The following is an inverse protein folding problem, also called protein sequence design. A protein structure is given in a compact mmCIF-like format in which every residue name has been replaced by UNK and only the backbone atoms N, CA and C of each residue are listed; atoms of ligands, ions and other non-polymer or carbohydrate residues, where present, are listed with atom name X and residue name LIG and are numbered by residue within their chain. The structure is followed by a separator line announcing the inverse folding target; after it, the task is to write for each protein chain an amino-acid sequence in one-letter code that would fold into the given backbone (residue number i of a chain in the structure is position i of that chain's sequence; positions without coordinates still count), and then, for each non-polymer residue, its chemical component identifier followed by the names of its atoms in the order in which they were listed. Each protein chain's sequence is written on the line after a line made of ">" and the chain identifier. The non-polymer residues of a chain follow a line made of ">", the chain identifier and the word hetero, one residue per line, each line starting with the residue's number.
data_IF_633961097160
#
_entry.id   IF_633961097160
#
_cell.length_a   1.000
_cell.length_b   1.000
_cell.length_c   1.000
_cell.angle_alpha   90.00
_cell.angle_beta   90.00
_cell.angle_gamma   90.00
#
_symmetry.space_group_name_H-M   'P 1'
#
loop_
_entity.id
_entity.type
_entity.pdbx_description
1 polymer ?
#
# COMPACT_ATOMS: atom_id res chain seq x y z
N UNK A 1 -6.98 28.65 -36.57
CA UNK A 1 -7.39 27.59 -36.21
C UNK A 1 -6.82 27.51 -35.17
N UNK A 2 -8.37 27.89 -34.00
CA UNK A 2 -7.85 28.11 -32.45
C UNK A 2 -7.49 26.32 -31.82
N UNK A 3 -6.32 25.77 -31.35
CA UNK A 3 -5.87 25.05 -31.29
C UNK A 3 -6.27 25.03 -29.39
N UNK A 4 -7.73 24.73 -29.35
CA UNK A 4 -7.98 24.96 -28.06
C UNK A 4 -7.41 23.52 -27.32
N UNK A 5 -6.52 24.19 -26.34
CA UNK A 5 -6.11 23.17 -25.35
C UNK A 5 -7.12 21.87 -24.51
N UNK A 6 -7.44 21.33 -24.66
CA UNK A 6 -8.94 20.49 -23.92
C UNK A 6 -8.26 20.20 -22.64
N UNK A 7 -9.15 20.05 -21.70
CA UNK A 7 -8.89 20.35 -20.27
C UNK A 7 -8.01 19.02 -20.23
N UNK A 8 -6.96 18.92 -19.85
CA UNK A 8 -6.18 17.51 -19.10
C UNK A 8 -6.68 16.72 -18.15
N UNK A 9 -7.74 16.77 -18.19
CA UNK A 9 -8.40 16.01 -16.71
C UNK A 9 -9.02 14.75 -17.42
N UNK A 10 -8.52 13.73 -17.53
CA UNK A 10 -8.99 12.45 -18.07
C UNK A 10 -9.77 11.89 -17.26
N UNK A 11 -10.69 11.97 -17.77
CA UNK A 11 -12.75 11.70 -16.62
C UNK A 11 -12.22 10.33 -16.94
N UNK A 12 -11.41 9.83 -15.99
CA UNK A 12 -11.59 8.25 -14.81
C UNK A 12 -12.90 8.37 -14.59
N UNK A 13 -13.61 7.32 -14.77
CA UNK A 13 -14.57 6.67 -14.46
C UNK A 13 -14.31 6.69 -12.85
N UNK A 14 -15.05 6.98 -11.96
CA UNK A 14 -14.78 6.81 -10.33
C UNK A 14 -14.76 5.01 -10.21
N UNK A 15 -13.22 4.66 -9.49
CA UNK A 15 -13.29 2.85 -9.25
C UNK A 15 -14.03 2.56 -8.33
N UNK A 16 -15.05 1.76 -8.67
CA UNK A 16 -16.14 1.11 -7.70
C UNK A 16 -15.13 0.42 -6.94
N UNK A 17 -13.88 -0.40 -6.81
CA UNK A 17 -13.56 -1.01 -5.74
C UNK A 17 -12.07 -0.38 -4.87
N UNK A 18 -12.14 1.14 -5.21
CA UNK A 18 -10.87 1.66 -4.36
C UNK A 18 -11.71 3.44 -4.15
N UNK A 19 -11.14 4.17 -3.62
CA UNK A 19 -11.53 5.92 -3.82
C UNK A 19 -10.12 6.35 -4.13
N UNK A 20 -10.90 7.26 -4.57
CA UNK A 20 -9.65 7.91 -5.38
C UNK A 20 -8.72 9.58 -3.98
N UNK A 21 -10.02 9.58 -3.41
CA UNK A 21 -9.44 10.45 -2.34
C UNK A 21 -9.55 9.82 -1.04
N UNK A 22 -8.67 10.07 0.15
CA UNK A 22 -8.09 9.85 1.24
C UNK A 22 -9.29 9.82 2.29
N UNK A 23 -9.68 8.46 2.96
CA UNK A 23 -10.61 8.32 4.21
C UNK A 23 -10.34 8.07 5.40
N UNK A 24 -11.24 8.39 6.20
CA UNK A 24 -10.55 8.14 7.91
C UNK A 24 -10.93 6.39 7.58
N UNK A 25 -10.09 5.93 8.11
CA UNK A 25 -10.11 4.10 8.22
C UNK A 25 -9.04 3.83 6.97
N UNK A 26 -8.26 4.90 6.36
CA UNK A 26 -7.31 4.14 5.15
C UNK A 26 -6.21 3.93 5.76
N UNK A 27 -5.73 2.88 5.29
CA UNK A 27 -4.17 2.57 5.69
C UNK A 27 -3.92 2.98 4.07
N UNK A 28 -2.43 4.29 4.64
CA UNK A 28 -1.82 5.07 3.93
C UNK A 28 -0.32 4.20 3.76
N UNK A 29 -0.13 4.61 2.76
CA UNK A 29 1.68 4.55 2.55
C UNK A 29 2.20 5.63 2.33
N UNK A 30 2.89 6.01 3.57
CA UNK A 30 3.61 7.45 3.27
C UNK A 30 4.89 7.15 3.39
N UNK A 31 5.78 8.04 1.76
CA UNK A 31 7.57 8.24 2.07
C UNK A 31 7.98 9.34 2.02
N UNK A 32 8.51 8.99 2.98
CA UNK A 32 9.78 10.02 3.86
C UNK A 32 10.74 10.36 3.09
N UNK A 33 11.52 11.27 3.61
CA UNK A 33 12.43 12.04 2.71
C UNK A 33 13.43 10.97 2.28
N UNK A 34 13.92 10.29 3.16
CA UNK A 34 15.10 9.36 3.29
C UNK A 34 14.84 8.23 2.19
N UNK A 35 13.43 7.90 1.58
CA UNK A 35 12.60 7.37 0.80
C UNK A 35 12.20 5.88 1.17
N UNK A 36 12.08 5.63 2.59
CA UNK A 36 11.79 4.81 2.96
C UNK A 36 10.17 5.18 2.71
N UNK A 37 9.15 3.66 3.54
CA UNK A 37 7.92 3.95 2.97
C UNK A 37 7.67 3.13 4.44
N UNK A 38 6.61 3.97 5.14
CA UNK A 38 5.71 3.30 6.45
C UNK A 38 4.64 3.77 5.59
N UNK A 39 3.69 2.45 6.26
CA UNK A 39 2.41 1.68 7.21
C UNK A 39 1.84 2.47 7.59
N UNK A 40 0.96 3.34 7.62
CA UNK A 40 0.08 3.69 9.04
C UNK A 40 -1.60 4.22 8.35
N UNK A 41 -2.07 3.12 9.56
CA UNK A 41 -3.80 3.80 9.85
C UNK A 41 -4.19 4.76 10.18
N UNK A 42 -5.13 5.72 9.35
CA UNK A 42 -5.69 7.16 9.81
C UNK A 42 -6.96 6.65 10.39
N UNK A 43 -6.87 7.18 11.44
CA UNK A 43 -7.85 6.59 12.40
C UNK A 43 -8.98 8.38 12.77
N UNK A 44 -9.95 8.41 13.15
CA UNK A 44 -10.31 10.07 12.99
C UNK A 44 -9.87 10.32 14.15
N UNK A 45 -9.74 11.73 14.03
CA UNK A 45 -9.08 13.18 15.33
C UNK A 45 -7.73 12.88 15.63
N UNK A 46 -6.84 11.58 15.00
CA UNK A 46 -5.53 11.13 15.38
C UNK A 46 -4.58 11.92 15.52
N UNK A 47 -3.87 11.42 15.79
CA UNK A 47 -2.63 12.98 15.29
C UNK A 47 -1.07 11.44 14.80
N UNK A 48 -1.19 11.78 13.81
CA UNK A 48 -0.40 10.91 12.88
C UNK A 48 1.46 11.38 13.52
N UNK A 49 2.42 10.18 14.00
CA UNK A 49 3.75 10.88 14.02
C UNK A 49 4.51 9.77 13.27
N UNK A 50 5.63 10.81 12.80
CA UNK A 50 6.74 10.35 12.12
C UNK A 50 8.16 10.24 12.44
N UNK A 51 7.91 10.19 13.53
CA UNK A 51 9.30 10.06 14.04
C UNK A 51 9.74 11.47 14.09
N UNK A 52 11.09 11.35 13.76
CA UNK A 52 12.34 12.55 13.69
C UNK A 52 11.36 13.83 12.51
N UNK A 53 10.58 13.07 11.79
CA UNK A 53 10.45 14.25 10.63
C UNK A 53 9.15 15.10 11.34
N UNK A 54 8.66 14.95 12.60
CA UNK A 54 7.32 15.95 13.45
C UNK A 54 6.02 14.66 13.84
N UNK A 55 5.25 15.33 13.30
CA UNK A 55 3.74 14.92 13.83
C UNK A 55 2.76 15.60 12.81
N UNK A 56 1.73 15.93 12.49
CA UNK A 56 0.34 16.16 12.64
C UNK A 56 -1.09 15.64 12.53
N UNK A 57 -2.33 16.49 12.39
CA UNK A 57 -3.26 16.06 12.51
C UNK A 57 -4.15 15.59 11.29
N UNK A 58 -4.44 14.13 11.49
CA UNK A 58 -4.80 13.11 10.80
C UNK A 58 -5.88 13.86 9.63
N UNK A 59 -7.27 14.74 10.31
CA UNK A 59 -7.95 15.36 9.36
C UNK A 59 -7.23 16.14 8.37
N UNK A 60 -6.39 16.36 8.61
CA UNK A 60 -5.65 17.55 7.07
C UNK A 60 -5.42 16.50 6.02
N UNK A 61 -5.28 15.54 6.01
CA UNK A 61 -5.41 14.30 4.93
C UNK A 61 -6.67 14.09 4.39
N UNK A 62 -7.47 14.11 5.09
CA UNK A 62 -9.23 13.78 4.79
C UNK A 62 -9.56 14.59 4.07
N UNK A 63 -10.48 13.49 2.53
CA UNK A 63 -10.43 14.34 1.41
C UNK A 63 -9.63 15.23 0.29
N UNK A 64 -8.35 14.86 0.73
CA UNK A 64 -7.18 15.06 -0.03
C UNK A 64 -6.90 13.96 -1.17
N UNK A 65 -6.13 14.42 -2.29
CA UNK A 65 -5.92 13.16 -3.39
C UNK A 65 -4.58 12.69 -2.50
N UNK A 66 -4.14 11.35 -3.49
CA UNK A 66 -3.43 10.80 -2.82
C UNK A 66 -2.19 11.26 -4.07
N UNK A 67 -0.89 10.84 -3.64
CA UNK A 67 0.23 11.43 -4.90
C UNK A 67 0.92 12.72 -4.16
N UNK A 68 -0.18 13.44 -3.63
CA UNK A 68 0.40 14.76 -2.52
C UNK A 68 1.54 15.19 -2.06
N UNK A 69 2.33 15.45 -2.15
CA UNK A 69 3.40 15.43 -1.07
C UNK A 69 3.41 17.15 0.05
N UNK A 70 3.54 16.73 1.21
CA UNK A 70 3.28 17.53 2.03
C UNK A 70 4.36 18.02 3.39
N UNK A 71 4.88 19.45 3.17
CA UNK A 71 5.52 19.46 4.45
C UNK A 71 4.71 19.88 5.63
N UNK A 72 5.19 19.78 6.95
CA UNK A 72 4.77 19.73 8.34
C UNK A 72 5.31 20.88 8.69
N UNK A 73 4.51 21.75 9.31
CA UNK A 73 4.49 22.85 10.17
C UNK A 73 3.21 23.07 10.67
N UNK A 74 4.27 23.72 12.08
CA UNK A 74 3.13 23.78 13.43
C UNK A 74 2.55 22.84 13.32
N UNK A 75 2.31 21.51 12.87
CA UNK A 75 1.17 20.15 13.11
C UNK A 75 -0.07 20.05 11.72
N UNK A 76 0.80 21.13 11.29
CA UNK A 76 -0.55 21.39 10.15
C UNK A 76 0.49 20.86 8.31
N UNK A 77 -0.48 21.15 7.56
CA UNK A 77 0.30 20.20 6.18
C UNK A 77 -0.25 21.51 5.67
N UNK A 78 1.04 21.59 4.60
CA UNK A 78 1.40 22.70 3.42
C UNK A 78 1.63 21.53 2.31
N UNK A 79 1.12 21.68 0.99
CA UNK A 79 1.01 21.03 0.20
C UNK A 79 2.24 21.82 -0.94
N UNK A 80 3.47 20.81 -1.09
CA UNK A 80 4.29 21.03 -1.80
C UNK A 80 4.02 21.00 -3.49
N UNK A 81 4.27 21.54 -4.44
CA UNK A 81 4.43 21.49 -5.57
C UNK A 81 5.11 20.34 -6.07
N UNK A 82 4.90 19.89 -7.20
CA UNK A 82 5.68 19.23 -8.01
C UNK A 82 7.26 20.05 -8.32
N UNK A 83 8.65 19.22 -7.89
CA UNK A 83 9.49 19.77 -8.04
C UNK A 83 9.67 19.49 -9.56
N UNK A 84 10.43 20.79 -10.45
CA UNK A 84 11.00 20.42 -11.37
C UNK A 84 12.48 19.83 -12.02
N UNK A 85 11.93 18.71 -12.88
CA UNK A 85 13.43 18.34 -13.01
C UNK A 85 14.70 19.58 -13.35
N UNK A 86 15.54 19.26 -12.56
CA UNK A 86 16.82 20.46 -13.71
C UNK A 86 18.12 19.46 -13.76
N UNK A 87 18.00 20.25 -14.58
CA UNK A 87 19.02 19.57 -15.64
C UNK A 87 20.49 20.40 -14.96
N UNK A 88 20.91 19.72 -14.51
CA UNK A 88 22.56 19.85 -13.57
C UNK A 88 23.69 20.27 -14.94
N UNK A 89 24.16 21.31 -15.24
CA UNK A 89 25.08 21.15 -15.90
C UNK A 89 26.24 20.86 -15.39
N UNK A 90 27.02 20.44 -16.47
CA UNK A 90 28.42 19.73 -16.34
C UNK A 90 29.41 20.92 -16.36
N UNK A 91 30.24 20.85 -15.16
CA UNK A 91 31.11 21.28 -15.21
C UNK A 91 33.28 21.12 -15.43
N UNK A 92 33.75 21.47 -15.36
CA UNK A 92 35.14 21.67 -15.42
C UNK A 92 36.09 21.16 -13.78
N UNK A 93 34.84 21.29 -12.86
CA UNK A 93 35.47 20.99 -11.74
C UNK A 93 36.10 19.28 -11.29
N UNK A 94 36.73 19.62 -10.74
CA UNK A 94 37.07 18.13 -10.57
C UNK A 94 37.64 18.00 -8.86
N UNK A 95 37.55 16.38 -8.33
CA UNK A 95 37.82 16.57 -6.75
C UNK A 95 39.48 16.59 -6.57
N UNK A 96 40.10 16.56 -7.48
CA UNK A 96 41.88 16.57 -7.63
C UNK A 96 42.08 17.57 -5.96
N UNK A 97 41.81 18.32 -5.84
CA UNK A 97 42.39 19.54 -4.83
C UNK A 97 40.92 19.46 -3.30
N UNK A 98 40.47 18.12 -3.48
CA UNK A 98 40.13 18.18 -2.28
C UNK A 98 40.25 16.98 -1.03
N UNK A 99 40.85 17.28 -0.65
CA UNK A 99 41.39 16.64 1.04
C UNK A 99 40.10 16.25 1.28
N UNK A 100 40.44 14.72 2.49
CA UNK A 100 39.30 14.80 3.23
C UNK A 100 40.20 15.13 4.98
N UNK A 101 39.79 16.09 4.74
CA UNK A 101 40.44 16.42 6.48
C UNK A 101 39.03 16.42 7.39
N UNK A 102 39.22 16.67 8.47
CA UNK A 102 37.76 16.79 9.85
C UNK A 102 37.43 17.61 10.18
N UNK A 103 37.85 19.03 9.76
CA UNK A 103 37.73 20.19 10.00
C UNK A 103 36.85 20.76 8.30
N UNK A 104 36.03 20.03 7.74
CA UNK A 104 35.39 20.38 6.50
C UNK A 104 33.91 20.96 6.66
N UNK A 105 33.50 20.46 7.83
CA UNK A 105 32.28 20.97 8.12
C UNK A 105 32.64 21.82 9.90
N UNK A 106 32.71 23.02 10.34
CA UNK A 106 32.90 23.34 11.46
C UNK A 106 31.50 23.30 12.12
N UNK A 107 30.42 23.69 11.49
CA UNK A 107 29.01 23.52 12.20
C UNK A 107 28.84 22.48 13.12
N UNK A 108 28.74 22.23 14.51
CA UNK A 108 28.81 21.25 15.14
C UNK A 108 27.30 20.76 15.56
N UNK A 109 27.41 19.00 15.44
CA UNK A 109 26.17 18.51 15.49
C UNK A 109 25.25 19.44 16.50
N UNK A 110 25.52 19.71 17.73
CA UNK A 110 24.60 20.45 18.77
C UNK A 110 24.14 21.84 18.57
N UNK A 111 24.80 22.32 17.38
CA UNK A 111 24.32 23.81 17.02
C UNK A 111 23.37 23.42 15.70
N UNK A 112 23.56 22.35 15.19
CA UNK A 112 22.54 22.01 14.26
C UNK A 112 20.92 21.56 14.81
N UNK A 113 21.37 20.95 16.34
CA UNK A 113 19.78 20.50 16.88
C UNK A 113 19.10 21.74 17.35
N UNK A 114 20.16 23.08 17.75
CA UNK A 114 19.90 24.20 18.25
C UNK A 114 18.92 24.95 17.05
N UNK A 115 19.63 25.00 16.19
CA UNK A 115 18.67 25.52 14.70
C UNK A 115 17.20 24.87 14.62
N UNK A 116 17.35 23.46 14.84
CA UNK A 116 16.05 22.51 14.41
C UNK A 116 15.20 22.79 15.74
N UNK A 117 15.17 22.95 16.48
CA UNK A 117 14.85 23.31 18.03
C UNK A 117 14.25 25.26 18.00
N UNK A 118 15.01 25.81 16.99
CA UNK A 118 14.52 27.15 16.95
C UNK A 118 13.49 27.40 16.02
N UNK A 119 12.79 26.05 15.68
CA UNK A 119 12.01 25.90 14.54
C UNK A 119 12.89 26.48 12.84
N UNK A 120 13.61 27.13 12.56
CA UNK A 120 14.56 27.28 11.11
C UNK A 120 13.85 26.36 10.25
N UNK A 121 13.67 26.72 9.07
CA UNK A 121 13.20 26.35 8.39
C UNK A 121 14.30 25.10 7.60
N UNK A 122 14.24 23.97 7.00
CA UNK A 122 15.31 22.73 6.36
C UNK A 122 15.91 23.46 5.33
N UNK A 123 15.24 24.52 4.47
CA UNK A 123 16.35 24.80 3.49
C UNK A 123 17.57 26.05 4.35
N UNK A 124 17.25 26.44 5.16
CA UNK A 124 18.00 27.72 5.67
C UNK A 124 18.80 26.81 6.41
N UNK A 125 18.85 25.69 7.45
CA UNK A 125 19.91 25.04 7.92
C UNK A 125 20.91 24.24 6.82
N UNK A 126 20.38 23.51 5.42
CA UNK A 126 21.00 23.39 4.55
C UNK A 126 21.76 24.49 3.94
N UNK A 127 21.68 25.60 3.77
CA UNK A 127 22.36 26.81 3.06
C UNK A 127 23.59 27.48 4.47
N UNK A 128 23.27 27.45 5.44
CA UNK A 128 24.21 27.47 6.34
C UNK A 128 25.20 27.06 7.05
N UNK A 129 25.14 25.04 6.45
CA UNK A 129 25.94 24.04 6.16
C UNK A 129 26.64 24.43 4.83
N UNK A 130 26.37 24.65 4.02
CA UNK A 130 26.63 25.21 2.41
C UNK A 130 27.45 26.53 2.58
N UNK A 131 27.18 27.53 3.09
CA UNK A 131 28.24 28.73 3.41
C UNK A 131 29.42 28.02 4.39
N UNK A 132 29.39 27.73 5.42
CA UNK A 132 30.31 27.13 6.23
C UNK A 132 31.27 25.85 5.31
N UNK A 133 31.05 25.60 4.47
CA UNK A 133 31.50 24.09 4.20
C UNK A 133 32.59 24.60 3.27
N UNK A 134 34.06 24.28 4.02
CA UNK A 134 35.09 25.15 3.50
C UNK A 134 35.72 24.50 1.96
N UNK A 135 35.16 23.12 1.79
CA UNK A 135 35.52 22.91 0.05
C UNK A 135 34.17 22.78 -0.66
N UNK A 136 33.59 23.20 -0.37
CA UNK A 136 32.18 23.00 -1.17
C UNK A 136 31.99 23.49 -2.39
N UNK A 137 32.87 24.88 -2.78
CA UNK A 137 32.64 25.26 -4.00
C UNK A 137 33.78 24.04 -4.82
N UNK A 138 34.36 23.75 -4.12
CA UNK A 138 35.38 22.87 -5.30
C UNK A 138 34.88 21.42 -5.64
N UNK A 139 33.48 21.44 -5.15
CA UNK A 139 32.74 19.98 -5.86
C UNK A 139 32.78 20.29 -7.01
N UNK A 140 32.10 19.12 -7.95
CA UNK A 140 31.20 19.22 -9.11
C UNK A 140 29.94 19.43 -8.58
N UNK A 141 29.53 19.80 -10.04
CA UNK A 141 27.64 20.32 -9.75
C UNK A 141 27.05 18.82 -9.22
N UNK A 142 27.13 17.87 -10.12
CA UNK A 142 26.64 16.70 -8.99
C UNK A 142 26.99 16.10 -8.03
N UNK A 143 28.34 16.73 -7.30
CA UNK A 143 28.63 16.40 -5.83
C UNK A 143 27.83 17.46 -5.24
N UNK A 144 28.10 18.85 -5.83
CA UNK A 144 27.16 19.79 -4.63
C UNK A 144 25.23 19.21 -4.71
N UNK A 145 25.10 18.78 -5.80
CA UNK A 145 23.51 18.09 -6.00
C UNK A 145 23.31 16.66 -4.55
N UNK A 146 24.01 15.54 -4.73
CA UNK A 146 24.18 14.76 -4.01
C UNK A 146 24.52 15.15 -2.61
N UNK A 147 24.88 16.32 -2.24
CA UNK A 147 25.00 16.99 -1.06
C UNK A 147 23.60 17.40 -0.55
N UNK A 148 23.30 18.23 -0.89
CA UNK A 148 22.03 19.00 -0.56
C UNK A 148 20.94 17.72 -1.12
N UNK A 149 20.90 16.85 -1.90
CA UNK A 149 19.96 15.85 -1.58
C UNK A 149 19.68 15.23 -0.09
N UNK A 150 21.60 14.60 0.30
CA UNK A 150 21.42 14.08 1.24
C UNK A 150 21.11 14.63 2.59
N UNK A 151 21.31 16.18 2.79
CA UNK A 151 21.33 17.05 3.87
C UNK A 151 19.67 17.13 3.58
N UNK A 152 19.10 17.26 2.77
CA UNK A 152 17.48 17.40 2.63
C UNK A 152 17.10 15.99 3.36
N UNK A 153 17.15 15.34 2.76
CA UNK A 153 16.58 14.05 3.47
C UNK A 153 17.53 13.53 4.93
N UNK A 154 17.57 14.47 5.03
CA UNK A 154 18.18 14.94 6.89
C UNK A 154 17.03 15.79 7.84
N UNK A 155 16.82 16.99 6.76
CA UNK A 155 16.45 17.69 7.94
C UNK A 155 14.88 18.23 7.37
N UNK A 156 14.65 18.42 6.01
CA UNK A 156 13.54 18.37 5.85
C UNK A 156 11.92 17.68 6.36
N UNK A 157 11.16 17.95 6.54
CA UNK A 157 10.04 17.57 7.46
C UNK A 157 8.86 17.30 6.40
N UNK A 158 9.07 16.81 5.24
CA UNK A 158 7.86 16.92 4.01
C UNK A 158 8.20 15.00 3.93
N UNK A 159 6.58 14.95 3.75
CA UNK A 159 6.14 13.13 2.79
C UNK A 159 5.27 13.14 1.87
N UNK A 160 5.25 12.35 1.14
CA UNK A 160 4.52 11.76 -0.28
C UNK A 160 3.46 10.97 0.32
N UNK A 161 2.33 10.95 0.36
CA UNK A 161 1.26 9.92 0.60
C UNK A 161 1.14 9.54 -0.75
N UNK A 162 1.73 7.96 -0.98
CA UNK A 162 1.31 7.04 -1.96
C UNK A 162 0.09 6.39 -2.48
N UNK A 163 0.09 6.26 -3.52
CA UNK A 163 -1.27 6.15 -4.41
C UNK A 163 -1.42 4.33 -3.51
N UNK A 164 -2.34 3.88 -3.60
CA UNK A 164 -2.61 2.37 -3.07
C UNK A 164 -3.03 1.71 -4.73
N UNK A 165 -1.65 1.49 -5.39
CA UNK A 165 -2.16 0.75 -6.73
C UNK A 165 -1.42 -0.40 -6.24
N UNK A 166 -1.68 -1.40 -7.11
CA UNK A 166 -1.37 -2.89 -7.16
C UNK A 166 0.50 -2.69 -7.08
N UNK A 167 0.65 -1.96 -8.10
CA UNK A 167 2.21 -2.19 -8.14
C UNK A 167 3.31 -1.02 -6.67
N UNK A 168 2.51 -0.22 -6.47
CA UNK A 168 2.84 0.52 -4.94
C UNK A 168 2.81 -0.56 -3.72
N UNK A 169 1.86 -1.16 -3.74
CA UNK A 169 1.66 -2.68 -2.44
C UNK A 169 2.24 -3.36 -2.74
N UNK A 170 2.62 -3.72 -4.03
CA UNK A 170 3.43 -4.83 -3.82
C UNK A 170 4.82 -4.38 -3.95
N UNK A 171 5.49 -3.10 -4.40
CA UNK A 171 6.66 -2.84 -4.26
C UNK A 171 6.85 -2.71 -2.51
N UNK A 172 5.72 -2.29 -1.80
CA UNK A 172 6.31 -1.59 -0.21
C UNK A 172 6.64 -3.25 0.19
N UNK A 173 5.46 -4.16 -0.31
CA UNK A 173 5.62 -5.40 0.87
C UNK A 173 6.96 -5.71 0.25
N UNK A 174 7.57 -5.76 -1.02
CA UNK A 174 8.51 -6.77 -1.32
C UNK A 174 9.79 -5.80 -0.72
N UNK A 175 9.74 -4.40 -0.61
CA UNK A 175 11.45 -4.03 0.36
C UNK A 175 11.00 -4.61 1.31
N UNK A 176 9.84 -4.43 2.23
CA UNK A 176 9.79 -4.62 3.59
C UNK A 176 9.87 -6.20 3.94
N UNK A 177 9.34 -6.86 3.47
CA UNK A 177 9.27 -8.64 3.88
C UNK A 177 9.29 -9.37 2.73
N UNK A 178 10.00 -9.56 1.81
CA UNK A 178 9.95 -10.30 0.40
C UNK A 178 9.21 -11.72 0.79
N UNK A 179 10.08 -12.57 1.55
CA UNK A 179 10.06 -13.86 2.18
C UNK A 179 8.02 -14.00 2.52
N UNK A 180 7.64 -13.01 2.75
CA UNK A 180 6.28 -12.80 3.13
C UNK A 180 5.53 -12.97 1.46
N UNK A 181 5.78 -12.14 0.40
CA UNK A 181 5.32 -12.38 -0.90
C UNK A 181 6.00 -13.80 -1.69
N UNK A 182 6.61 -14.45 -0.88
CA UNK A 182 7.16 -15.50 -1.92
C UNK A 182 8.36 -15.11 -3.30
N UNK A 183 8.56 -14.02 -2.67
CA UNK A 183 9.40 -13.23 -3.55
C UNK A 183 9.19 -12.63 -4.97
N UNK A 184 7.65 -12.46 -5.15
CA UNK A 184 6.94 -11.95 -6.23
C UNK A 184 7.25 -10.75 -6.02
N UNK A 185 7.74 -10.24 -7.19
CA UNK A 185 7.90 -8.79 -7.70
C UNK A 185 7.15 -8.33 -8.25
N UNK A 186 6.86 -6.91 -8.27
CA UNK A 186 5.50 -6.07 -9.11
C UNK A 186 5.53 -6.26 -10.20
N UNK A 187 6.76 -6.97 -11.61
CA UNK A 187 6.88 -7.22 -12.39
C UNK A 187 6.34 -8.86 -12.88
N UNK A 188 6.65 -9.86 -11.76
CA UNK A 188 6.33 -11.08 -11.85
C UNK A 188 5.09 -10.95 -11.61
N UNK A 189 4.11 -10.41 -10.72
CA UNK A 189 2.46 -10.27 -10.12
C UNK A 189 2.36 -9.83 -11.49
N UNK A 190 2.48 -8.84 -12.11
CA UNK A 190 1.62 -7.86 -13.22
C UNK A 190 2.17 -9.45 -14.63
N UNK A 191 2.83 -9.97 -15.20
CA UNK A 191 2.96 -11.11 -15.68
C UNK A 191 1.83 -12.28 -15.23
N UNK A 192 1.63 -12.95 -13.65
CA UNK A 192 1.10 -13.61 -12.78
C UNK A 192 -1.06 -13.35 -14.07
N UNK A 193 -0.94 -11.62 -13.57
CA UNK A 193 -2.56 -11.67 -13.52
C UNK A 193 -2.85 -11.15 -15.26
N UNK A 194 -1.38 -10.93 -16.32
CA UNK A 194 -1.90 -11.11 -17.50
C UNK A 194 -2.17 -12.40 -18.25
N UNK A 195 -1.22 -13.27 -17.91
CA UNK A 195 -0.95 -14.67 -18.08
C UNK A 195 -2.49 -15.93 -17.51
N UNK A 196 -2.91 -15.36 -16.02
CA UNK A 196 -3.90 -15.81 -15.74
C UNK A 196 -5.44 -15.00 -16.88
N UNK A 197 -5.15 -14.24 -17.32
CA UNK A 197 -6.41 -13.66 -18.37
C UNK A 197 -7.13 -12.79 -17.31
N UNK A 198 -6.76 -12.06 -16.33
CA UNK A 198 -7.57 -11.36 -15.11
C UNK A 198 -8.79 -10.33 -15.92
N UNK A 199 -9.83 -10.60 -15.83
CA UNK A 199 -10.48 -9.32 -16.29
C UNK A 199 -11.85 -9.06 -15.88
N UNK A 200 -12.11 -7.86 -15.82
CA UNK A 200 -13.33 -7.86 -15.25
C UNK A 200 -14.72 -8.60 -15.62
N UNK A 201 -15.42 -9.01 -14.44
CA UNK A 201 -16.61 -9.55 -15.27
C UNK A 201 -16.38 -11.66 -14.73
N UNK A 202 -14.73 -11.64 -15.16
CA UNK A 202 -14.31 -13.09 -15.01
C UNK A 202 -14.85 -14.06 -13.92
N UNK A 203 -14.51 -14.98 -13.77
CA UNK A 203 -14.74 -16.12 -12.37
C UNK A 203 -13.16 -16.82 -12.26
N UNK A 204 -12.52 -16.27 -11.40
CA UNK A 204 -11.18 -17.41 -11.14
C UNK A 204 -10.96 -17.93 -9.77
N UNK A 205 -10.22 -19.05 -9.80
CA UNK A 205 -9.76 -19.45 -7.87
C UNK A 205 -7.92 -19.02 -8.09
N UNK A 206 -8.39 -18.68 -6.75
CA UNK A 206 -6.85 -18.65 -6.26
C UNK A 206 -6.10 -18.81 -5.32
N UNK A 207 -5.02 -19.92 -4.83
CA UNK A 207 -4.72 -20.25 -3.87
C UNK A 207 -3.23 -18.89 -3.78
N UNK A 208 -3.30 -18.58 -2.56
CA UNK A 208 -2.45 -17.54 -1.86
C UNK A 208 -1.96 -17.31 -0.61
N UNK A 209 -0.84 -17.66 -0.65
CA UNK A 209 0.30 -17.85 0.51
C UNK A 209 1.21 -16.93 0.21
N UNK A 210 0.96 -16.04 -0.55
CA UNK A 210 1.90 -14.81 -0.71
C UNK A 210 1.26 -13.49 -0.01
N UNK A 211 0.65 -13.64 1.58
CA UNK A 211 -0.20 -12.84 2.14
C UNK A 211 -1.63 -12.40 1.21
N UNK A 212 -1.72 -12.63 0.41
CA UNK A 212 -2.99 -12.34 -0.66
C UNK A 212 -2.96 -11.15 -1.74
N UNK A 213 -1.50 -11.12 -2.15
CA UNK A 213 -0.77 -10.47 -3.03
C UNK A 213 -1.80 -10.90 -4.68
N UNK A 214 -1.78 -11.80 -4.87
CA UNK A 214 -2.26 -12.42 -6.28
C UNK A 214 -3.44 -12.33 -6.14
N UNK A 215 -4.44 -12.66 -4.53
CA UNK A 215 -6.00 -12.30 -4.51
C UNK A 215 -6.12 -10.34 -4.25
N UNK A 216 -5.26 -9.53 -3.40
CA UNK A 216 -5.25 -8.58 -4.20
C UNK A 216 -4.98 -8.29 -5.91
N UNK A 217 -4.26 -8.78 -6.36
CA UNK A 217 -4.51 -8.30 -7.87
C UNK A 217 -4.96 -8.71 -8.51
N UNK A 218 -5.96 -9.70 -8.45
CA UNK A 218 -6.44 -10.37 -9.12
C UNK A 218 -8.24 -9.41 -8.99
N UNK A 219 -8.12 -8.96 -7.56
CA UNK A 219 -9.97 -7.90 -7.23
C UNK A 219 -9.40 -6.71 -7.60
N UNK A 220 -8.27 -6.32 -8.10
CA UNK A 220 -8.01 -4.71 -8.50
C UNK A 220 -8.24 -5.12 -10.08
N UNK A 221 -7.95 -6.30 -10.26
CA UNK A 221 -7.78 -5.71 -11.55
C UNK A 221 -9.53 -6.28 -12.52
N UNK A 222 -10.32 -7.23 -11.78
CA UNK A 222 -11.55 -7.55 -11.97
C UNK A 222 -12.92 -6.01 -11.15
N UNK A 223 -11.77 -5.31 -10.93
CA UNK A 223 -13.07 -3.56 -10.97
C UNK A 223 -14.19 -4.20 -10.26
N UNK A 224 -14.51 -4.79 -9.11
CA UNK A 224 -15.31 -5.48 -8.68
C UNK A 224 -16.67 -6.15 -9.57
N UNK A 225 -16.47 -6.56 -10.41
CA UNK A 225 -17.50 -7.22 -11.56
C UNK A 225 -16.80 -9.19 -11.82
N UNK A 226 -17.72 -9.81 -11.13
CA UNK A 226 -17.49 -11.28 -11.81
C UNK A 226 -17.46 -11.60 -10.46
N UNK A 227 -16.19 -12.66 -10.05
CA UNK A 227 -16.14 -13.67 -8.60
C UNK A 227 -14.73 -14.38 -8.55
N UNK A 228 -14.50 -14.55 -7.72
CA UNK A 228 -13.08 -14.92 -6.88
C UNK A 228 -13.36 -16.30 -5.96
N UNK A 229 -12.76 -16.88 -6.37
CA UNK A 229 -12.89 -18.10 -5.06
C UNK A 229 -11.52 -18.25 -4.56
N UNK A 230 -11.41 -18.13 -3.51
CA UNK A 230 -10.31 -18.06 -2.38
C UNK A 230 -9.89 -19.87 -2.05
N UNK A 231 -9.22 -20.72 -2.57
CA UNK A 231 -8.56 -21.97 -1.17
C UNK A 231 -7.26 -21.65 -0.37
N UNK A 232 -7.47 -22.00 0.87
CA UNK A 232 -6.62 -22.03 2.12
C UNK A 232 -6.52 -23.64 2.71
N UNK A 233 -5.62 -23.18 3.76
CA UNK A 233 -5.42 -24.40 4.44
C UNK A 233 -6.44 -24.11 5.93
N UNK A 234 -7.14 -22.95 5.58
CA UNK A 234 -7.79 -23.08 7.22
C UNK A 234 -9.43 -22.75 6.92
N UNK A 235 -10.19 -23.52 8.22
CA UNK A 235 -11.73 -23.11 7.99
C UNK A 235 -12.52 -21.98 7.99
N UNK A 236 -11.42 -21.15 8.15
CA UNK A 236 -11.77 -19.31 7.94
C UNK A 236 -11.53 -18.93 7.20
N UNK A 237 -12.26 -17.46 6.75
CA UNK A 237 -11.75 -16.56 5.21
C UNK A 237 -10.02 -16.26 5.79
N UNK A 238 -9.21 -16.48 4.85
CA UNK A 238 -7.62 -15.86 5.39
C UNK A 238 -7.54 -14.96 5.99
N UNK A 239 -6.54 -14.44 6.23
CA UNK A 239 -5.98 -13.11 6.52
C UNK A 239 -5.57 -12.71 5.20
N UNK A 240 -5.85 -11.46 4.82
CA UNK A 240 -4.81 -11.21 3.01
C UNK A 240 -4.16 -9.59 3.78
N UNK A 241 -3.05 -9.66 4.53
CA UNK A 241 -2.16 -8.44 5.10
C UNK A 241 -1.97 -7.79 3.85
N UNK A 242 -1.80 -7.82 2.79
CA UNK A 242 -1.41 -7.02 1.17
C UNK A 242 -2.92 -6.49 1.65
N UNK A 243 -4.23 -6.67 0.91
CA UNK A 243 -5.40 -6.41 1.26
C UNK A 243 -5.26 -4.96 1.98
N UNK A 244 -5.16 -4.71 3.05
CA UNK A 244 -5.20 -4.17 4.06
C UNK A 244 -5.02 -2.67 3.48
N UNK A 245 -3.80 -2.69 2.67
CA UNK A 245 -2.89 -1.36 1.75
C UNK A 245 -3.56 -0.66 0.70
N UNK A 246 -4.58 -2.26 0.20
CA UNK A 246 -5.39 -1.55 -1.17
C UNK A 246 -6.65 -0.26 -0.97
N UNK A 247 -6.97 -0.93 0.52
CA UNK A 247 -7.88 0.28 0.91
C UNK A 247 -9.02 -0.23 0.16
N UNK A 248 -9.06 -1.10 -0.49
CA UNK A 248 -10.89 -1.88 -1.24
C UNK A 248 -11.92 -1.72 -0.37
N UNK A 249 -13.25 -0.98 -1.53
CA UNK A 249 -14.74 -0.90 -0.76
C UNK A 249 -15.11 -2.47 -0.04
N UNK A 250 -15.44 -2.21 1.17
CA UNK A 250 -16.07 -3.33 1.50
C UNK A 250 -17.48 -4.36 0.81
N UNK A 251 -18.08 -3.34 0.13
CA UNK A 251 -19.45 -2.85 -0.29
C UNK A 251 -19.17 -3.93 -1.84
N UNK A 252 -18.37 -3.47 -1.96
CA UNK A 252 -17.28 -4.17 -3.77
C UNK A 252 -17.12 -5.68 -3.88
N UNK A 253 -15.98 -5.66 -2.55
CA UNK A 253 -15.11 -6.80 -2.46
C UNK A 253 -15.64 -8.44 -2.32
N UNK A 254 -16.74 -8.52 -1.03
CA UNK A 254 -16.86 -8.96 -0.33
C UNK A 254 -18.29 -9.31 -0.68
N UNK A 255 -18.96 -9.04 -1.96
CA UNK A 255 -20.28 -10.01 -2.58
C UNK A 255 -19.29 -10.56 -3.70
N UNK A 256 -18.15 -10.44 -4.36
CA UNK A 256 -17.46 -10.99 -5.43
C UNK A 256 -16.21 -12.05 -4.81
N UNK A 257 -16.43 -12.07 -3.38
CA UNK A 257 -14.66 -13.03 -2.93
C UNK A 257 -15.20 -14.13 -2.04
N UNK A 258 -15.27 -15.09 -1.98
CA UNK A 258 -15.67 -16.23 -0.94
C UNK A 258 -14.14 -17.08 -0.93
N UNK A 259 -14.16 -17.76 0.08
CA UNK A 259 -13.15 -18.73 0.22
C UNK A 259 -13.63 -20.10 0.93
N UNK A 260 -13.01 -20.98 0.39
CA UNK A 260 -12.87 -22.45 1.06
C UNK A 260 -11.72 -23.21 1.25
N UNK A 261 -11.89 -24.17 2.30
CA UNK A 261 -10.62 -24.59 3.00
C UNK A 261 -10.44 -25.89 2.08
N UNK A 262 -9.09 -26.58 1.73
CA UNK A 262 -8.49 -27.77 0.81
C UNK A 262 -9.52 -28.92 0.92
N UNK A 263 -10.41 -29.62 1.90
CA UNK A 263 -11.20 -30.51 2.78
C UNK A 263 -12.27 -29.87 1.58
N UNK A 264 -13.19 -28.49 1.63
CA UNK A 264 -14.13 -28.08 1.55
C UNK A 264 -14.15 -27.80 -0.48
N UNK A 265 -12.91 -28.03 -0.80
CA UNK A 265 -12.16 -27.99 -2.17
C UNK A 265 -12.27 -29.08 -2.88
N UNK A 266 -12.57 -30.62 -1.87
CA UNK A 266 -12.79 -32.03 -2.39
C UNK A 266 -13.98 -31.81 -2.53
N UNK A 267 -14.07 -32.58 -3.88
CA UNK A 267 -15.36 -32.88 -4.81
C UNK A 267 -16.00 -34.60 -3.71
N UNK A 268 -14.85 -35.34 -2.97
CA UNK A 268 -15.87 -36.36 -2.43
C UNK A 268 -16.03 -36.19 -0.91
N UNK A 269 -15.06 -34.98 -0.31
CA UNK A 269 -15.98 -34.61 0.55
C UNK A 269 -16.64 -34.20 1.43
N UNK A 270 -17.70 -34.84 2.63
CA UNK A 270 -18.80 -34.43 2.87
C UNK A 270 -18.61 -33.20 3.88
N UNK A 271 -19.24 -32.30 4.41
CA UNK A 271 -18.87 -30.95 5.34
C UNK A 271 -19.44 -31.56 6.15
N UNK A 272 -18.62 -31.22 7.96
CA UNK A 272 -19.17 -31.51 8.63
C UNK A 272 -20.34 -30.50 9.03
N UNK A 273 -21.56 -30.18 9.16
CA UNK A 273 -22.27 -29.28 9.41
C UNK A 273 -23.24 -29.39 10.79
N UNK A 274 -23.22 -28.82 11.40
CA UNK A 274 -23.85 -28.75 12.91
C UNK A 274 -25.11 -28.31 12.72
N UNK A 275 -26.17 -29.36 12.97
CA UNK A 275 -27.81 -29.19 13.17
C UNK A 275 -28.29 -27.58 13.54
N UNK A 276 -28.75 -27.30 12.41
CA UNK A 276 -29.22 -25.63 12.22
C UNK A 276 -30.66 -25.47 12.96
N UNK A 277 -31.62 -26.72 13.59
CA UNK A 277 -32.62 -26.89 14.15
C UNK A 277 -32.56 -26.96 15.69
N UNK A 278 -33.89 -26.03 16.50
CA UNK A 278 -33.27 -26.41 17.55
C UNK A 278 -33.95 -28.22 17.79
N UNK A 279 -33.30 -28.24 19.32
CA UNK A 279 -33.36 -29.94 19.52
C UNK A 279 -34.84 -30.42 19.80
N UNK A 280 -35.49 -29.21 20.57
CA UNK A 280 -37.19 -29.32 20.57
C UNK A 280 -38.25 -28.97 19.65
N UNK A 281 -37.70 -28.67 18.79
CA UNK A 281 -38.33 -27.97 17.40
C UNK A 281 -38.88 -26.60 17.73
N UNK A 282 -38.40 -25.57 19.05
CA UNK A 282 -38.61 -24.54 19.67
C UNK A 282 -37.80 -23.89 20.29
N UNK A 283 -37.34 -22.57 19.97
CA UNK A 283 -36.38 -21.65 20.37
C UNK A 283 -36.36 -21.62 22.05
N UNK A 284 -35.32 -22.04 22.74
CA UNK A 284 -35.45 -21.65 24.14
C UNK A 284 -34.99 -19.78 24.65
N UNK A 285 -34.13 -19.52 23.42
CA UNK A 285 -33.96 -17.71 23.91
C UNK A 285 -33.65 -17.38 22.55
N UNK A 286 -34.29 -16.01 22.16
CA UNK A 286 -33.46 -15.10 20.94
C UNK A 286 -32.10 -15.79 20.81
N UNK A 287 -30.86 -15.73 21.80
CA UNK A 287 -29.84 -15.67 21.71
C UNK A 287 -29.36 -16.94 21.20
N UNK A 288 -30.52 -18.19 21.44
CA UNK A 288 -30.39 -19.37 20.77
C UNK A 288 -30.98 -19.36 19.16
N UNK A 289 -31.69 -18.46 18.90
CA UNK A 289 -32.71 -18.25 17.48
C UNK A 289 -31.09 -17.51 16.56
N UNK A 290 -30.87 -16.88 17.28
CA UNK A 290 -29.60 -16.24 16.29
C UNK A 290 -28.65 -16.94 16.06
N UNK A 291 -27.96 -17.62 17.02
CA UNK A 291 -26.70 -18.55 16.84
C UNK A 291 -26.91 -19.76 15.95
N UNK A 292 -28.29 -20.38 16.08
CA UNK A 292 -28.95 -21.23 14.81
C UNK A 292 -28.86 -20.64 13.15
N UNK A 293 -29.59 -19.71 13.42
CA UNK A 293 -29.73 -18.70 12.21
C UNK A 293 -28.40 -18.78 11.25
N UNK A 294 -27.62 -17.92 12.39
CA UNK A 294 -26.26 -17.56 12.22
C UNK A 294 -25.17 -18.73 11.54
N UNK A 295 -25.60 -20.15 11.98
CA UNK A 295 -24.92 -21.78 11.70
C UNK A 295 -25.59 -21.75 10.12
N UNK A 296 -27.01 -21.94 10.23
CA UNK A 296 -27.79 -22.21 8.33
C UNK A 296 -26.95 -21.42 7.59
N UNK A 297 -26.74 -19.71 7.95
CA UNK A 297 -26.30 -18.95 6.83
C UNK A 297 -25.24 -19.60 6.61
N UNK A 298 -24.04 -19.91 7.66
CA UNK A 298 -23.11 -19.98 7.04
C UNK A 298 -22.73 -21.58 6.12
N UNK A 299 -23.86 -22.87 7.05
CA UNK A 299 -23.88 -23.89 5.84
C UNK A 299 -24.29 -23.64 4.71
N UNK A 300 -25.15 -22.68 4.62
CA UNK A 300 -25.70 -22.59 2.93
C UNK A 300 -25.12 -22.00 2.34
N UNK A 301 -24.59 -20.74 2.59
CA UNK A 301 -22.69 -20.59 1.70
C UNK A 301 -22.01 -20.97 2.35
N UNK A 302 -21.07 -22.20 2.94
CA UNK A 302 -20.33 -23.39 2.09
C UNK A 302 -21.26 -24.00 1.09
N UNK A 303 -21.91 -24.69 0.82
CA UNK A 303 -22.90 -25.68 0.13
C UNK A 303 -22.97 -25.10 -1.35
N UNK A 304 -23.64 -23.53 -0.89
CA UNK A 304 -23.54 -22.89 -2.33
C UNK A 304 -22.34 -22.32 -2.95
N UNK A 305 -21.26 -22.09 -2.04
CA UNK A 305 -19.53 -21.89 -2.81
C UNK A 305 -19.11 -23.46 -3.18
N UNK A 306 -18.94 -24.56 -2.65
CA UNK A 306 -18.67 -26.08 -3.09
C UNK A 306 -19.52 -26.38 -4.51
N UNK A 307 -20.89 -25.98 -4.56
CA UNK A 307 -21.95 -26.13 -6.05
C UNK A 307 -21.38 -24.77 -7.04
N UNK A 308 -21.01 -23.85 -6.83
CA UNK A 308 -19.81 -23.19 -7.59
C UNK A 308 -18.40 -23.42 -7.68
N UNK A 309 -17.76 -23.95 -6.76
CA UNK A 309 -16.77 -24.32 -7.27
C UNK A 309 -16.72 -25.47 -8.53
N UNK A 310 -17.61 -26.25 -8.71
CA UNK A 310 -17.59 -27.39 -9.31
C UNK A 310 -18.98 -27.24 -10.28
N UNK A 311 -20.01 -26.88 -10.60
CA UNK A 311 -20.42 -26.30 -11.62
C UNK A 311 -19.89 -24.86 -12.04
N UNK A 312 -19.36 -24.09 -11.57
CA UNK A 312 -18.60 -23.01 -11.97
C UNK A 312 -17.84 -23.39 -12.82
N UNK A 313 -18.50 -22.51 -14.00
CA UNK A 313 -17.13 -22.45 -15.42
C UNK A 313 -16.27 -21.43 -15.47
N UNK A 314 -15.29 -21.96 -14.53
CA UNK A 314 -14.19 -20.70 -14.36
C UNK A 314 -12.91 -20.71 -15.58
N UNK A 315 -12.51 -19.03 -15.68
CA UNK A 315 -12.02 -19.12 -16.74
C UNK A 315 -10.55 -19.15 -16.64
N UNK A 316 -9.79 -19.03 -15.16
CA UNK A 316 -8.82 -19.08 -15.26
C UNK A 316 -7.92 -19.32 -13.60
N UNK A 317 -7.17 -19.79 -13.37
CA UNK A 317 -6.72 -20.06 -11.85
C UNK A 317 -5.15 -19.22 -11.57
N UNK A 318 -5.02 -18.59 -10.61
CA UNK A 318 -3.55 -18.16 -10.14
C UNK A 318 -3.17 -19.17 -8.99
N UNK A 319 -2.20 -19.02 -8.79
CA UNK A 319 -1.18 -20.12 -7.81
C UNK A 319 -0.17 -19.46 -7.08
N UNK A 320 0.04 -19.20 -5.84
CA UNK A 320 1.74 -19.01 -5.51
C UNK A 320 1.69 -19.42 -3.71
N UNK A 321 0.99 -21.20 -3.51
CA UNK A 321 1.56 -21.86 -2.76
C UNK A 321 3.10 -22.32 -3.00
N UNK A 322 3.52 -22.62 -1.12
CA UNK A 322 5.00 -23.27 -1.01
C UNK A 322 4.25 -24.48 -1.14
N UNK A 323 4.36 -25.55 -2.27
CA UNK A 323 4.80 -26.59 -2.27
C UNK A 323 6.09 -27.11 -2.09
N UNK A 324 6.45 -27.28 -0.95
CA UNK A 324 7.43 -28.03 -0.76
C UNK A 324 7.12 -29.95 -1.37
N UNK A 325 7.76 -30.02 -2.60
CA UNK A 325 8.09 -31.10 -3.23
C UNK A 325 8.82 -31.92 -2.52
N UNK A 326 8.10 -32.51 -1.53
CA UNK A 326 8.86 -33.97 -0.84
C UNK A 326 8.22 -35.26 -2.22
N UNK A 327 9.45 -34.83 -3.14
CA UNK A 327 9.74 -35.68 -4.09
C UNK A 327 10.68 -36.86 -3.30
#
# INVERSE_FOLDING_TARGET
>A
MDVGEGPSRAQHAPSITREDIIKAGHTLLIKIPSGDIRSIKLEKDATVHLGKFGSFHGNELVGQPFGLSYEIVDKKLKVLPPRPMQEVEETEATNELINDEQAVQPLRPDEIETLKKSGLHASEIIQKQIEQHATFALKTEYSKEKYKKRKEMKYSKHFTVIEPTLFNVCQYWFNKDQNRLRDIRPDSLAQIVNLANIRPGGRYIAVDDASGVVVSAILDRMGGEGRLVTICDIDSPPAYPVMVQMNFRKEAVAPIMVSLNWAAADEDYTPIIASSEPPAGKFKSDGQRTRLNKRKIASDALLQTREELFNGEFEGYATSPRIEAVF
#
